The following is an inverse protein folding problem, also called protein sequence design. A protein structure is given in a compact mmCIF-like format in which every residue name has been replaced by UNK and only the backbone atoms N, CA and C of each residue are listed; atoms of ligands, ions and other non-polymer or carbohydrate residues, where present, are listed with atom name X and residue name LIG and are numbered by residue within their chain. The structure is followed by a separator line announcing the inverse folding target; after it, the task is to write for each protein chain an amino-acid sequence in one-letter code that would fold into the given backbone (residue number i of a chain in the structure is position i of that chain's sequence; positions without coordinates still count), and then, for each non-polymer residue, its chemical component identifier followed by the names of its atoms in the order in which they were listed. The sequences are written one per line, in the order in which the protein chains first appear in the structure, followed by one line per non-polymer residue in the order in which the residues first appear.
data_IF_479190190128
#
_entry.id   IF_479190190128
#
_cell.length_a   1.000
_cell.length_b   1.000
_cell.length_c   1.000
_cell.angle_alpha   90.00
_cell.angle_beta   90.00
_cell.angle_gamma   90.00
#
_symmetry.space_group_name_H-M   'P 1'
#
loop_
_entity.id
_entity.type
_entity.pdbx_description
1 polymer ?
#
# COMPACT_ATOMS: atom_id res chain seq x y z
N UNK A 1 18.68 -12.65 -5.09
CA UNK A 1 18.61 -11.25 -4.92
C UNK A 1 17.96 -10.92 -3.39
N UNK A 2 18.08 -10.08 -2.81
CA UNK A 2 17.53 -9.60 -1.27
C UNK A 2 16.60 -8.42 -2.09
N UNK A 3 15.21 -8.61 -1.55
CA UNK A 3 13.92 -7.41 -2.05
C UNK A 3 14.01 -6.29 -1.55
N UNK A 4 14.26 -5.24 -2.70
CA UNK A 4 14.17 -3.83 -2.96
C UNK A 4 13.18 -3.03 -2.51
N UNK A 5 12.87 -2.10 -1.33
CA UNK A 5 12.01 -1.55 -0.97
C UNK A 5 11.99 -0.11 -0.88
N UNK A 6 10.45 0.31 -1.44
CA UNK A 6 10.42 1.46 -1.31
C UNK A 6 8.78 2.64 -0.69
N UNK A 7 9.19 3.08 -0.40
CA UNK A 7 7.93 3.92 0.56
C UNK A 7 7.56 5.01 -0.20
N UNK A 8 5.97 4.54 -0.40
CA UNK A 8 5.42 5.48 -1.04
C UNK A 8 4.81 6.37 -0.44
N UNK A 9 3.90 6.48 0.76
CA UNK A 9 3.31 7.98 1.53
C UNK A 9 3.56 7.49 3.01
N UNK A 10 4.26 8.22 4.24
CA UNK A 10 3.81 7.99 5.40
C UNK A 10 3.64 9.17 6.06
N UNK A 11 2.55 8.78 7.28
CA UNK A 11 2.48 9.69 8.48
C UNK A 11 3.01 9.44 9.42
N UNK A 12 3.32 9.79 10.69
CA UNK A 12 3.56 10.07 11.81
C UNK A 12 3.30 8.34 12.57
N UNK A 13 1.68 7.50 12.02
CA UNK A 13 1.55 6.34 12.48
C UNK A 13 1.27 5.35 11.62
N UNK A 14 0.92 5.74 10.11
CA UNK A 14 0.87 4.95 8.93
C UNK A 14 2.11 5.16 8.20
N UNK A 15 1.88 3.99 7.22
CA UNK A 15 2.80 4.07 6.53
C UNK A 15 2.26 2.75 5.12
N UNK A 16 2.71 3.69 3.71
CA UNK A 16 2.53 2.65 2.47
C UNK A 16 3.96 2.09 1.92
N UNK A 17 4.16 1.03 1.48
CA UNK A 17 5.60 0.97 0.95
C UNK A 17 5.02 -0.18 -0.16
N UNK A 18 6.17 -0.59 -0.93
CA UNK A 18 6.38 -1.66 -1.69
C UNK A 18 7.47 -2.27 -2.12
N UNK A 19 7.67 -3.74 -2.11
CA UNK A 19 8.97 -4.94 -2.07
C UNK A 19 8.97 -4.96 -4.08
N UNK A 20 9.72 -5.04 -4.14
CA UNK A 20 10.44 -5.83 -5.71
C UNK A 20 10.84 -7.03 -5.13
N UNK A 21 10.03 -7.97 -5.46
CA UNK A 21 10.97 -9.69 -4.52
C UNK A 21 12.06 -9.97 -5.55
N UNK A 22 12.60 -11.21 -5.22
CA UNK A 22 13.43 -11.56 -5.75
C UNK A 22 13.08 -12.60 -7.16
N UNK A 23 12.01 -12.76 -7.02
CA UNK A 23 11.39 -13.46 -8.20
C UNK A 23 11.06 -12.25 -9.41
N UNK A 24 10.59 -11.14 -9.47
CA UNK A 24 10.20 -10.26 -10.10
C UNK A 24 8.91 -9.67 -9.79
N UNK A 25 7.86 -10.65 -8.84
CA UNK A 25 6.86 -9.68 -8.01
C UNK A 25 6.99 -8.21 -7.25
N UNK A 26 6.07 -8.17 -8.03
CA UNK A 26 5.57 -6.58 -7.13
C UNK A 26 4.81 -7.04 -5.76
N UNK A 27 5.11 -6.64 -4.38
CA UNK A 27 4.44 -6.68 -3.16
C UNK A 27 3.90 -5.12 -2.73
N UNK A 28 2.87 -5.28 -1.66
CA UNK A 28 2.30 -3.94 -1.48
C UNK A 28 1.83 -4.14 -0.17
N UNK A 29 2.36 -2.93 1.05
CA UNK A 29 2.37 -3.36 2.46
C UNK A 29 1.72 -1.94 3.02
N UNK A 30 0.64 -2.00 4.15
CA UNK A 30 0.33 -0.56 4.48
C UNK A 30 0.52 -1.47 5.96
N UNK A 31 1.18 -0.55 6.69
CA UNK A 31 1.44 -0.62 8.09
C UNK A 31 0.40 0.48 8.83
N UNK A 32 -0.63 -0.03 9.83
CA UNK A 32 -1.18 0.62 10.70
C UNK A 32 -1.05 0.18 12.02
N UNK A 33 -0.13 0.75 12.69
CA UNK A 33 0.60 1.00 13.87
C UNK A 33 1.10 -0.43 14.06
N UNK A 34 0.26 -1.49 14.75
CA UNK A 34 0.42 -2.80 15.20
C UNK A 34 -0.15 -3.76 13.82
N UNK A 35 -0.85 -3.53 12.89
CA UNK A 35 -0.85 -4.23 11.89
C UNK A 35 -0.13 -3.86 11.07
N UNK A 36 0.24 -5.04 9.98
CA UNK A 36 0.69 -4.80 8.47
C UNK A 36 -0.06 -5.82 7.76
N UNK A 37 -0.93 -5.40 6.45
CA UNK A 37 -1.54 -5.85 5.37
C UNK A 37 -0.55 -6.02 4.33
N UNK A 38 -0.60 -6.78 3.90
CA UNK A 38 0.46 -7.40 2.52
C UNK A 38 -0.99 -7.59 1.68
N UNK A 39 -0.49 -7.04 0.57
CA UNK A 39 -1.29 -7.35 -0.69
C UNK A 39 -0.43 -7.66 -2.45
N UNK A 40 -0.75 -8.61 -2.86
CA UNK A 40 -0.29 -8.58 -4.44
C UNK A 40 -0.78 -7.40 -5.29
N UNK A 41 -0.58 -7.19 -6.27
CA UNK A 41 -0.67 -6.21 -7.33
C UNK A 41 -2.00 -5.79 -7.42
N UNK A 42 -2.55 -6.67 -8.05
CA UNK A 42 -4.38 -6.98 -8.33
C UNK A 42 -5.10 -5.98 -6.87
N UNK A 43 -4.43 -6.96 -6.10
CA UNK A 43 -5.62 -6.35 -4.69
C UNK A 43 -5.47 -5.32 -4.16
N UNK A 44 -4.03 -4.63 -4.06
CA UNK A 44 -3.38 -3.49 -4.21
C UNK A 44 -4.46 -2.38 -4.45
N UNK A 45 -3.91 -2.61 -6.44
CA UNK A 45 -5.03 -1.76 -7.27
C UNK A 45 -6.57 -1.31 -6.88
N UNK A 46 -7.13 -2.75 -6.48
CA UNK A 46 -8.82 -2.98 -5.93
C UNK A 46 -8.80 -1.95 -4.74
N UNK A 47 -7.90 -1.93 -3.74
CA UNK A 47 -7.87 -1.30 -2.06
C UNK A 47 -7.60 0.06 -2.64
N UNK A 48 -6.62 0.60 -3.63
CA UNK A 48 -6.22 1.64 -3.93
C UNK A 48 -7.75 2.54 -4.76
N UNK A 49 -8.54 1.62 -5.47
CA UNK A 49 -10.05 1.97 -5.93
C UNK A 49 -11.23 2.70 -5.12
N UNK A 50 -11.06 1.58 -3.73
CA UNK A 50 -11.81 1.72 -2.15
C UNK A 50 -11.31 3.37 -2.31
N UNK A 51 -10.14 2.86 -1.92
CA UNK A 51 -9.56 4.39 -1.09
C UNK A 51 -9.54 5.90 -1.66
N UNK A 52 -9.74 5.64 -3.02
CA UNK A 52 -9.90 6.55 -3.95
C UNK A 52 -11.15 7.06 -3.75
N UNK A 53 -12.23 6.38 -4.04
CA UNK A 53 -13.84 6.25 -3.10
C UNK A 53 -14.08 7.20 -2.10
N UNK A 54 -13.44 6.58 -1.06
CA UNK A 54 -13.45 7.07 0.39
C UNK A 54 -13.30 8.58 0.34
N UNK A 55 -12.01 8.70 0.15
CA UNK A 55 -11.61 10.47 -0.18
C UNK A 55 -12.11 10.98 -0.92
N UNK A 56 -13.09 10.46 -2.06
CA UNK A 56 -14.30 11.48 -3.20
C UNK A 56 -14.97 12.06 -2.05
N UNK A 57 -15.25 10.99 -1.33
CA UNK A 57 -16.63 11.04 -0.53
C UNK A 57 -16.31 12.06 0.97
N UNK A 58 -15.17 12.14 1.55
CA UNK A 58 -14.68 12.89 2.76
C UNK A 58 -14.68 14.11 1.93
N UNK A 59 -13.86 14.42 1.27
CA UNK A 59 -13.37 15.87 0.72
C UNK A 59 -14.77 16.21 0.30
N UNK A 60 -16.12 15.88 0.15
CA UNK A 60 -17.17 16.45 -0.20
C UNK A 60 -17.82 16.75 -1.72
N UNK A 61 -17.12 15.77 -2.54
CA UNK A 61 -17.33 16.15 -3.83
C UNK A 61 -18.46 14.85 -4.59
#
# INVERSE_FOLDING_TARGET
MEPKTDTLAETESYMAWRAEEPDGETTYHLELNNITIHFFNEEWDEFLTLVRAVVKEADGK
#
